data_IF_641814345952
#
_entry.id   IF_641814345952
#
_cell.length_a   1.000
_cell.length_b   1.000
_cell.length_c   1.000
_cell.angle_alpha   90.00
_cell.angle_beta   90.00
_cell.angle_gamma   90.00
#
_symmetry.space_group_name_H-M   'P 1'
#
loop_
_entity.id
_entity.type
_entity.pdbx_description
1 polymer ?
#
# COMPACT_ATOMS: atom_id res chain seq x y z
N UNK A 1 3.56 8.03 1.00
CA UNK A 1 4.33 7.01 2.03
C UNK A 1 4.71 6.00 1.16
N UNK A 2 5.68 5.67 0.72
CA UNK A 2 6.43 4.80 -0.07
C UNK A 2 7.49 3.61 0.82
N UNK A 3 7.46 2.60 0.02
CA UNK A 3 8.12 1.15 0.65
C UNK A 3 9.44 1.62 -0.36
N UNK A 4 10.52 1.82 0.55
CA UNK A 4 12.06 2.04 -0.13
C UNK A 4 12.84 0.86 0.64
N UNK A 5 14.32 1.08 0.05
CA UNK A 5 15.32 0.48 0.47
C UNK A 5 15.96 1.09 1.48
N UNK A 6 15.43 1.10 3.01
CA UNK A 6 15.60 1.90 4.12
C UNK A 6 15.50 0.42 5.10
N UNK A 7 16.34 0.87 6.20
CA UNK A 7 17.11 -0.20 6.87
C UNK A 7 17.75 -1.82 6.69
N UNK A 8 18.58 -1.77 5.76
CA UNK A 8 19.42 -2.75 5.28
C UNK A 8 20.02 -3.73 6.03
N UNK A 9 20.68 -2.98 7.23
CA UNK A 9 21.13 -3.66 8.38
C UNK A 9 19.96 -4.64 8.79
N UNK A 10 19.08 -4.11 8.72
CA UNK A 10 17.96 -5.27 9.29
C UNK A 10 17.14 -6.40 8.17
N UNK A 11 17.38 -5.69 7.03
CA UNK A 11 16.28 -6.82 5.63
C UNK A 11 17.30 -6.59 4.97
N UNK A 12 17.47 -7.68 4.36
CA UNK A 12 18.55 -8.69 3.24
C UNK A 12 18.24 -7.25 1.84
N UNK A 13 17.34 -6.83 1.61
CA UNK A 13 16.95 -6.14 0.24
C UNK A 13 15.87 -5.73 0.26
N UNK A 14 15.38 -4.78 -0.55
CA UNK A 14 13.95 -4.55 -1.15
C UNK A 14 12.78 -5.45 -0.96
N UNK A 15 13.00 -6.27 -1.56
CA UNK A 15 11.55 -7.61 -1.74
C UNK A 15 11.51 -7.87 -0.44
N UNK A 16 12.29 -8.33 0.75
CA UNK A 16 12.21 -8.59 2.10
C UNK A 16 11.00 -7.67 2.69
N UNK A 17 11.88 -6.18 2.65
CA UNK A 17 11.06 -5.21 3.16
C UNK A 17 9.16 -4.73 2.52
N UNK A 18 9.00 -5.43 1.25
CA UNK A 18 7.67 -5.30 0.72
C UNK A 18 6.81 -6.49 1.43
N UNK A 19 7.90 -7.79 1.37
CA UNK A 19 6.91 -9.06 2.35
C UNK A 19 6.78 -8.73 3.71
N UNK A 20 7.69 -8.34 4.44
CA UNK A 20 6.98 -7.80 5.58
C UNK A 20 6.00 -7.01 6.02
N UNK A 21 6.01 -5.70 5.07
CA UNK A 21 4.46 -5.15 4.94
C UNK A 21 3.55 -5.74 4.31
N UNK A 22 3.38 -6.90 3.59
CA UNK A 22 2.54 -7.72 3.27
C UNK A 22 2.09 -8.74 4.15
N UNK A 23 2.98 -8.84 4.91
CA UNK A 23 2.88 -9.76 6.28
C UNK A 23 1.86 -9.03 6.96
N UNK A 24 2.28 -7.37 7.71
CA UNK A 24 1.94 -6.88 8.59
C UNK A 24 0.51 -6.38 7.98
N UNK A 25 -0.18 -6.14 6.60
CA UNK A 25 -1.37 -6.16 6.08
C UNK A 25 -1.96 -7.19 5.83
N UNK A 26 -1.93 -8.23 6.20
CA UNK A 26 -2.63 -9.48 6.44
C UNK A 26 -3.07 -9.53 8.03
N UNK A 27 -2.50 -8.84 9.41
CA UNK A 27 -2.72 -8.80 10.06
C UNK A 27 -4.34 -7.80 10.39
N UNK A 28 -4.40 -7.17 9.38
CA UNK A 28 -6.02 -6.58 9.48
C UNK A 28 -6.88 -7.35 9.93
N UNK A 29 -7.62 -6.57 10.88
CA UNK A 29 -8.92 -7.44 11.43
C UNK A 29 -9.90 -7.38 10.66
N UNK A 30 -10.93 -8.41 10.60
CA UNK A 30 -11.85 -8.75 9.69
C UNK A 30 -12.80 -6.79 9.57
N UNK A 31 -13.19 -6.86 8.15
CA UNK A 31 -13.79 -5.49 8.18
C UNK A 31 -12.54 -4.03 8.48
N UNK A 32 -11.49 -4.43 8.79
CA UNK A 32 -10.79 -2.87 8.77
C UNK A 32 -9.92 -3.43 7.19
N UNK A 33 -9.69 -2.43 7.04
CA UNK A 33 -8.37 -1.66 5.61
C UNK A 33 -7.57 -1.00 5.76
N UNK A 34 -6.55 -1.51 4.56
CA UNK A 34 -5.79 -0.63 4.43
C UNK A 34 -5.73 0.32 3.64
N UNK A 35 -4.91 1.20 4.17
CA UNK A 35 -4.98 2.99 3.31
C UNK A 35 -3.25 2.96 2.42
N UNK A 36 -3.30 3.12 0.82
CA UNK A 36 -2.32 2.65 0.40
C UNK A 36 -1.83 3.98 -0.78
N UNK A 37 -0.29 3.98 -0.88
CA UNK A 37 -0.10 4.98 -2.00
C UNK A 37 0.06 4.44 -3.41
N UNK A 38 -1.08 4.97 -4.00
CA UNK A 38 -1.00 4.76 -5.44
C UNK A 38 -0.66 4.94 -6.37
N UNK A 39 1.07 5.88 -5.99
CA UNK A 39 1.86 5.82 -6.83
C UNK A 39 2.60 4.93 -6.29
N UNK A 40 2.98 4.20 -5.92
CA UNK A 40 4.19 3.47 -5.25
C UNK A 40 4.34 1.84 -6.15
N UNK A 41 5.28 2.12 -6.52
CA UNK A 41 5.32 0.43 -7.50
C UNK A 41 5.25 -0.15 -6.19
N UNK A 42 6.10 -0.51 -5.06
CA UNK A 42 6.48 -1.37 -4.24
C UNK A 42 5.09 -1.75 -3.47
N UNK A 43 4.45 -0.59 -3.09
CA UNK A 43 3.06 -0.46 -2.29
C UNK A 43 1.66 -1.79 -3.37
N UNK A 44 2.31 -1.38 -4.55
CA UNK A 44 1.25 -2.24 -5.75
C UNK A 44 1.68 -3.57 -5.60
N UNK A 45 2.84 -3.84 -5.35
CA UNK A 45 3.13 -5.21 -5.02
C UNK A 45 2.67 -5.85 -4.12
N UNK A 46 2.64 -5.21 -2.72
CA UNK A 46 1.80 -5.52 -1.44
C UNK A 46 0.33 -6.29 -1.58
N UNK A 47 -0.62 -4.77 -2.26
CA UNK A 47 -1.37 -5.07 -2.83
C UNK A 47 -1.72 -6.09 -3.61
N UNK A 48 -1.36 -6.35 -4.41
CA UNK A 48 -1.52 -7.58 -5.04
C UNK A 48 -1.29 -9.01 -4.38
N UNK A 49 -0.25 -9.10 -3.25
CA UNK A 49 -0.04 -10.17 -2.51
C UNK A 49 -1.25 -10.27 -1.21
N UNK A 50 -1.81 -9.22 -1.06
CA UNK A 50 -3.04 -9.33 -0.39
C UNK A 50 -4.16 -9.82 -1.13
N UNK A 51 -4.63 -9.41 -2.44
CA UNK A 51 -5.76 -10.18 -3.34
C UNK A 51 -5.20 -11.69 -3.24
N UNK A 52 -3.76 -11.86 -3.47
CA UNK A 52 -3.91 -13.43 -3.99
C UNK A 52 -4.00 -14.11 -2.65
N UNK A 53 -3.64 -13.32 -1.47
CA UNK A 53 -4.03 -14.42 -0.02
C UNK A 53 -5.33 -14.31 0.78
N UNK A 54 -5.79 -13.34 0.25
CA UNK A 54 -7.00 -12.99 0.50
C UNK A 54 -7.77 -13.72 -0.12
N UNK A 55 -7.34 -14.27 -1.38
CA UNK A 55 -8.78 -14.88 -1.99
C UNK A 55 -8.83 -16.48 -1.82
N UNK A 56 -7.85 -17.27 -1.11
CA UNK A 56 -7.55 -18.30 -0.84
C UNK A 56 -8.14 -19.19 0.81
N UNK A 57 -8.82 -18.04 1.24
CA UNK A 57 -9.98 -18.49 2.46
C UNK A 57 -10.47 -19.65 2.48
N UNK A 58 -10.72 -21.26 2.46
CA UNK A 58 -11.06 -21.74 3.15
C UNK A 58 -12.47 -21.86 3.65
N UNK A 59 -13.62 -22.70 3.72
CA UNK A 59 -14.84 -22.49 4.63
C UNK A 59 -15.50 -20.91 5.03
N UNK A 60 -16.26 -20.60 4.03
CA UNK A 60 -17.07 -19.85 4.16
C UNK A 60 -17.53 -18.76 5.15
N UNK A 61 -15.96 -18.09 5.43
CA UNK A 61 -15.64 -16.80 6.39
C UNK A 61 -14.47 -15.77 5.07
N UNK A 62 -15.07 -15.12 4.03
CA UNK A 62 -14.28 -14.53 3.23
C UNK A 62 -13.68 -12.88 3.88
N UNK A 63 -13.55 -12.70 5.00
CA UNK A 63 -13.09 -11.22 5.04
C UNK A 63 -12.34 -10.97 3.98
N UNK A 64 -12.79 -10.22 2.95
CA UNK A 64 -11.78 -9.05 1.91
C UNK A 64 -11.59 -7.98 3.09
N UNK A 65 -10.18 -7.89 2.93
CA UNK A 65 -9.45 -6.49 3.74
C UNK A 65 -9.88 -5.73 2.35
N UNK A 66 -10.33 -4.24 3.03
CA UNK A 66 -10.73 -3.21 2.49
C UNK A 66 -9.67 -2.21 1.98
N UNK A 67 -9.14 -2.38 0.73
CA UNK A 67 -7.92 -1.48 0.01
C UNK A 67 -8.15 -0.23 -0.79
N UNK A 68 -7.90 0.81 -0.03
CA UNK A 68 -8.19 2.73 -0.61
C UNK A 68 -7.11 3.10 -1.01
N UNK A 69 -6.38 3.46 -2.21
CA UNK A 69 -5.41 4.01 -2.62
C UNK A 69 -5.78 5.79 -2.21
N UNK A 70 -4.53 6.34 -1.98
CA UNK A 70 -4.33 7.81 -2.09
C UNK A 70 -3.18 7.90 -3.52
N UNK A 71 -3.84 9.56 -3.91
CA UNK A 71 -2.62 9.47 -4.72
C UNK A 71 -2.65 10.74 -5.83
N UNK A 72 -1.62 11.18 -6.49
CA UNK A 72 -2.06 12.41 -7.82
C UNK A 72 -2.93 11.99 -8.76
N UNK A 73 -2.68 10.57 -9.28
CA UNK A 73 -3.51 9.72 -10.37
C UNK A 73 -4.66 9.58 -10.44
N UNK A 74 -5.33 9.88 -10.93
CA UNK A 74 -6.93 9.81 -11.00
C UNK A 74 -7.45 8.31 -11.23
N UNK A 75 -6.68 7.76 -11.27
CA UNK A 75 -7.04 5.63 -10.93
C UNK A 75 -7.30 5.52 -9.36
N UNK A 76 -6.61 6.76 -8.80
CA UNK A 76 -6.72 6.15 -7.15
C UNK A 76 -8.11 6.21 -6.50
N UNK A 77 -8.47 5.79 -5.12
CA UNK A 77 -9.52 6.05 -4.87
C UNK A 77 -9.73 7.29 -4.13
N UNK A 78 -8.99 8.49 -3.90
CA UNK A 78 -8.61 9.43 -3.26
C UNK A 78 -7.51 9.95 -4.28
N UNK A 79 -7.65 11.17 -4.78
CA UNK A 79 -6.63 11.64 -5.63
C UNK A 79 -7.05 13.31 -5.73
N UNK A 80 -5.84 13.59 -5.56
CA UNK A 80 -5.69 15.67 -5.02
C UNK A 80 -6.07 15.93 -6.78
N UNK A 81 -6.94 17.19 -6.52
CA UNK A 81 -6.82 17.63 -8.22
C UNK A 81 -6.46 19.24 -7.54
N UNK A 82 -6.34 20.08 -9.05
CA UNK A 82 -6.34 21.53 -8.73
C UNK A 82 -5.02 22.07 -7.71
N UNK A 83 -4.02 21.11 -7.99
CA UNK A 83 -2.77 21.84 -7.15
C UNK A 83 -2.03 22.68 -7.98
N UNK A 84 -1.80 23.99 -6.76
CA UNK A 84 -1.21 24.78 -7.19
C UNK A 84 -0.23 25.63 -6.24
N UNK A 85 0.92 25.85 -6.88
CA UNK A 85 1.88 26.24 -5.61
C UNK A 85 1.63 27.83 -5.89
N UNK A 86 1.35 28.61 -4.55
CA UNK A 86 1.42 29.80 -4.62
C UNK A 86 2.30 30.33 -3.65
N UNK A 87 3.72 31.12 -4.21
CA UNK A 87 4.20 31.76 -3.26
C UNK A 87 5.63 31.06 -2.72
N UNK A 88 6.14 30.06 -4.02
CA UNK A 88 6.97 29.00 -3.75
C UNK A 88 8.54 29.35 -4.29
N UNK A 89 9.30 29.10 -3.03
CA UNK A 89 10.71 29.05 -3.12
C UNK A 89 11.24 30.34 -2.92
N UNK A 90 11.74 30.92 -1.91
CA UNK A 90 12.97 31.50 -1.23
C UNK A 90 14.02 31.01 -1.40
N UNK A 91 14.78 31.61 -3.00
CA UNK A 91 16.57 30.95 -3.28
C UNK A 91 17.38 31.47 -1.84
#
# INVERSE_FOLDING_TARGET
MNIEQDHLDYYKNEDEIVEAFGEFALGVKPDGGVIANGNDANVAKVISMLDARCSTRIQNQVSRIKVETFGLDENCNFYAKNISLNDGLYA
#
